data_IF_621433206836
#
_entry.id   IF_621433206836
#
_cell.length_a   1.000
_cell.length_b   1.000
_cell.length_c   1.000
_cell.angle_alpha   90.00
_cell.angle_beta   90.00
_cell.angle_gamma   90.00
#
_symmetry.space_group_name_H-M   'P 1'
#
loop_
_entity.id
_entity.type
_entity.pdbx_description
1 polymer ?
#
# COMPACT_ATOMS: atom_id res chain seq x y z
N UNK A 1 0.21 -4.98 25.82
CA UNK A 1 -0.62 -5.88 24.59
C UNK A 1 -0.45 -5.11 23.27
N UNK A 2 0.07 -6.12 22.66
CA UNK A 2 -0.61 -5.34 21.42
C UNK A 2 -1.70 -5.01 20.68
N UNK A 3 -2.37 -4.16 20.31
CA UNK A 3 -3.37 -3.52 19.91
C UNK A 3 -4.21 -4.24 17.90
N UNK A 4 -4.57 -4.98 17.87
CA UNK A 4 -5.11 -4.92 16.74
C UNK A 4 -6.03 -4.84 16.04
N UNK A 5 -6.15 -4.27 14.98
CA UNK A 5 -7.34 -3.37 13.91
C UNK A 5 -8.01 -4.28 14.39
N UNK A 6 -9.63 -3.98 14.52
CA UNK A 6 -10.57 -4.62 13.86
C UNK A 6 -10.96 -4.53 12.83
N UNK A 7 -12.32 -4.78 11.93
CA UNK A 7 -12.87 -5.00 10.88
C UNK A 7 -12.88 -3.71 10.38
N UNK A 8 -14.41 -2.94 10.88
CA UNK A 8 -14.10 -1.21 11.17
C UNK A 8 -12.38 -0.73 10.86
N UNK A 9 -11.98 -0.69 11.51
CA UNK A 9 -10.69 0.13 11.38
C UNK A 9 -10.24 0.05 10.48
N UNK A 10 -9.64 -0.97 9.89
CA UNK A 10 -9.35 -1.88 8.59
C UNK A 10 -9.92 -1.38 7.88
N UNK A 11 -10.91 -1.06 7.61
CA UNK A 11 -12.07 -0.41 6.07
C UNK A 11 -11.80 0.61 6.22
N UNK A 12 -11.37 1.40 7.49
CA UNK A 12 -10.99 2.81 7.56
C UNK A 12 -9.82 3.19 7.19
N UNK A 13 -9.32 2.59 7.30
CA UNK A 13 -7.66 2.82 7.59
C UNK A 13 -7.95 2.19 5.43
N UNK A 14 -7.83 1.72 4.74
CA UNK A 14 -8.19 1.17 3.54
C UNK A 14 -8.97 1.94 3.00
N UNK A 15 -10.07 2.97 3.45
CA UNK A 15 -10.88 4.08 2.36
C UNK A 15 -9.79 5.39 3.01
N UNK A 16 -8.80 5.77 3.56
CA UNK A 16 -8.29 6.66 4.12
C UNK A 16 -6.98 6.65 2.82
N UNK A 17 -6.43 5.36 2.98
CA UNK A 17 -5.09 4.97 2.15
C UNK A 17 -5.04 4.73 0.74
N UNK A 18 -6.58 4.45 0.33
CA UNK A 18 -6.37 4.95 -1.10
C UNK A 18 -7.20 6.28 -1.62
N UNK A 19 -7.42 7.46 -0.83
CA UNK A 19 -7.44 8.81 -1.72
C UNK A 19 -5.71 9.43 -1.45
N UNK A 20 -4.89 8.82 -0.67
CA UNK A 20 -3.72 9.29 -0.48
C UNK A 20 -2.27 9.31 -1.72
N UNK A 21 -1.80 10.13 -2.09
CA UNK A 21 -0.45 9.59 -2.71
C UNK A 21 0.31 8.54 -2.19
N UNK A 22 0.75 8.11 -2.92
CA UNK A 22 1.80 6.52 -2.81
C UNK A 22 2.68 7.20 -1.80
N UNK A 23 3.37 8.22 -1.57
CA UNK A 23 4.68 8.41 -0.85
C UNK A 23 3.79 9.00 0.82
N UNK A 24 3.09 9.36 0.56
CA UNK A 24 2.00 9.95 1.78
C UNK A 24 1.64 8.72 2.50
N UNK A 25 1.18 7.68 1.71
CA UNK A 25 0.20 6.11 2.59
C UNK A 25 1.34 6.15 2.60
N UNK A 26 2.49 5.73 2.27
CA UNK A 26 4.00 4.82 2.77
C UNK A 26 4.07 5.26 4.18
N UNK A 27 4.50 7.15 4.04
CA UNK A 27 5.00 7.65 5.16
C UNK A 27 3.65 7.06 6.55
N UNK A 28 2.76 6.97 6.32
CA UNK A 28 1.64 7.00 7.26
C UNK A 28 1.82 5.35 7.97
N UNK A 29 1.94 4.57 7.18
CA UNK A 29 2.23 3.82 7.83
C UNK A 29 3.55 3.39 8.15
N UNK A 30 4.40 3.73 8.02
CA UNK A 30 5.43 3.63 8.28
C UNK A 30 5.93 4.58 9.66
N UNK A 31 4.82 5.51 10.34
CA UNK A 31 4.77 6.46 11.72
C UNK A 31 3.36 5.37 12.04
N UNK A 32 2.26 4.81 11.36
CA UNK A 32 1.82 4.27 12.68
C UNK A 32 2.51 2.67 13.11
N UNK A 33 3.01 2.01 12.69
CA UNK A 33 3.69 1.16 13.34
C UNK A 33 5.30 1.38 13.26
N UNK A 34 6.14 1.60 14.39
CA UNK A 34 7.21 1.93 14.20
C UNK A 34 8.33 0.17 14.41
N UNK A 35 7.40 -0.99 14.19
CA UNK A 35 7.86 -2.20 13.78
C UNK A 35 7.22 -2.39 12.07
N UNK A 36 7.31 -1.46 11.64
CA UNK A 36 6.67 -1.69 10.50
C UNK A 36 7.20 -2.26 9.47
N UNK A 37 7.22 -3.40 9.40
CA UNK A 37 8.01 -4.32 7.39
C UNK A 37 7.63 -4.24 6.25
N UNK A 38 8.81 -3.74 5.41
CA UNK A 38 8.35 -3.66 4.15
C UNK A 38 8.24 -5.08 3.89
N UNK A 39 7.73 -5.24 3.27
CA UNK A 39 7.14 -6.59 2.45
C UNK A 39 7.93 -6.85 1.28
N UNK A 40 7.30 -6.48 -0.23
CA UNK A 40 7.25 -6.03 -1.75
C UNK A 40 7.65 -4.44 -2.09
N UNK A 41 8.87 -4.26 -2.58
CA UNK A 41 8.52 -2.83 -3.29
C UNK A 41 8.21 -2.77 -4.51
N UNK A 42 7.32 -2.13 -4.96
CA UNK A 42 6.55 -2.01 -6.64
C UNK A 42 7.15 -3.54 -7.57
N UNK A 43 6.20 -4.37 -6.74
CA UNK A 43 6.22 -5.64 -7.16
C UNK A 43 5.52 -5.45 -8.51
N UNK A 44 6.06 -6.22 -9.72
CA UNK A 44 4.75 -6.15 -10.74
C UNK A 44 4.83 -7.65 -11.45
N UNK A 45 3.35 -8.17 -10.03
CA UNK A 45 3.14 -9.59 -10.39
C UNK A 45 1.73 -9.65 -11.71
N UNK A 46 1.44 -8.28 -12.32
CA UNK A 46 0.09 -8.32 -13.02
C UNK A 46 0.78 -7.12 -13.77
N UNK A 47 0.80 -7.19 -15.32
CA UNK A 47 0.73 -5.87 -16.24
C UNK A 47 -0.19 -4.40 -16.03
N UNK A 48 0.85 -3.51 -15.75
CA UNK A 48 0.78 -2.21 -14.97
C UNK A 48 0.27 -2.09 -13.41
N UNK A 49 0.34 -3.43 -12.62
CA UNK A 49 -0.23 -2.65 -11.10
C UNK A 49 1.47 -3.43 -10.64
N UNK A 50 1.58 -2.14 -9.70
CA UNK A 50 2.48 -2.60 -9.06
C UNK A 50 2.51 -2.47 -7.63
N UNK A 51 2.53 -3.21 -7.03
CA UNK A 51 2.29 -3.82 -5.37
C UNK A 51 3.19 -3.18 -4.48
N UNK A 52 2.98 -2.58 -3.49
CA UNK A 52 3.96 -2.52 -2.49
C UNK A 52 3.11 -3.15 -0.63
N UNK A 53 3.95 -4.00 -0.03
CA UNK A 53 3.25 -4.56 1.00
C UNK A 53 4.08 -4.04 1.90
N UNK A 54 3.54 -4.04 3.20
CA UNK A 54 3.21 -3.49 4.46
C UNK A 54 2.79 -4.15 5.42
N UNK A 55 3.84 -4.79 5.88
CA UNK A 55 3.72 -5.56 7.54
C UNK A 55 3.19 -5.13 8.47
N UNK A 56 2.41 -4.60 9.35
CA UNK A 56 2.24 -3.90 10.64
C UNK A 56 1.95 -4.85 11.96
N UNK A 57 3.25 -5.40 12.52
CA UNK A 57 2.96 -6.65 13.56
C UNK A 57 2.39 -5.95 14.62
N UNK A 58 2.66 -4.47 14.94
CA UNK A 58 2.06 -4.25 16.35
C UNK A 58 0.49 -3.68 16.13
N UNK A 59 -0.25 -3.62 14.93
CA UNK A 59 -1.43 -3.43 14.46
C UNK A 59 -2.34 -4.82 14.13
N UNK A 60 -1.79 -5.98 13.75
CA UNK A 60 -2.04 -7.02 13.57
C UNK A 60 -2.63 -6.77 11.72
N UNK A 61 -1.75 -6.38 10.95
CA UNK A 61 -2.37 -6.31 9.72
C UNK A 61 -1.61 -6.36 9.17
N UNK A 62 -2.03 -6.51 7.44
CA UNK A 62 -1.40 -6.71 6.60
C UNK A 62 -1.80 -5.33 4.85
N UNK A 63 -0.79 -4.62 4.62
CA UNK A 63 -1.33 -3.62 4.15
C UNK A 63 -0.90 -3.67 2.67
N UNK A 64 -1.40 -3.61 1.68
CA UNK A 64 -0.76 -3.99 -0.22
C UNK A 64 -1.47 -2.82 -1.10
N UNK A 65 -0.49 -1.90 -1.20
CA UNK A 65 -0.66 -0.51 -1.96
C UNK A 65 -0.50 -0.67 -3.22
N UNK A 66 -1.50 -0.88 -4.12
CA UNK A 66 -1.67 -1.08 -5.52
C UNK A 66 -1.61 -0.02 -6.34
N UNK A 67 -0.45 0.37 -7.23
CA UNK A 67 0.14 1.68 -8.12
C UNK A 67 0.01 1.52 -9.31
N UNK A 68 -1.10 1.78 -10.41
CA UNK A 68 -0.68 1.93 -11.37
C UNK A 68 0.14 2.25 -12.39
N UNK A 69 0.80 1.98 -13.58
CA UNK A 69 2.32 2.83 -13.93
C UNK A 69 1.60 3.16 -15.27
N UNK A 70 1.40 4.66 -15.62
CA UNK A 70 1.36 5.16 -16.69
C UNK A 70 2.20 5.65 -17.15
N UNK A 71 2.87 5.67 -18.51
CA UNK A 71 4.30 5.92 -19.47
C UNK A 71 4.02 7.40 -19.74
N UNK A 72 2.32 8.20 -19.53
CA UNK A 72 2.46 8.83 -20.45
C UNK A 72 3.12 9.50 -21.65
N UNK A 73 3.79 8.53 -22.53
CA UNK A 73 3.71 9.05 -23.73
C UNK A 73 4.00 7.63 -24.61
N UNK A 74 4.11 7.18 -25.62
CA UNK A 74 4.29 6.30 -26.00
C UNK A 74 5.48 6.88 -27.77
N UNK A 75 5.20 8.11 -27.58
CA UNK A 75 6.49 8.63 -28.61
C UNK A 75 7.91 8.39 -28.35
N UNK A 76 8.85 7.59 -29.04
CA UNK A 76 10.31 7.44 -28.59
C UNK A 76 10.92 8.43 -28.51
N UNK A 77 10.75 9.79 -28.79
CA UNK A 77 11.47 11.11 -28.88
C UNK A 77 10.84 11.90 -27.85
N UNK A 78 10.24 11.39 -27.00
CA UNK A 78 9.79 12.38 -25.86
C UNK A 78 10.76 11.93 -25.04
N UNK A 79 10.57 12.67 -23.71
CA UNK A 79 11.31 11.72 -22.20
C UNK A 79 9.99 11.46 -21.48
N UNK A 80 10.22 9.89 -21.39
CA UNK A 80 9.22 9.15 -20.83
C UNK A 80 9.25 9.77 -18.71
N UNK A 81 7.71 10.66 -18.79
CA UNK A 81 7.35 11.06 -17.37
C UNK A 81 6.45 10.31 -16.57
N UNK A 82 7.12 8.94 -16.04
CA UNK A 82 5.98 7.97 -15.31
C UNK A 82 4.81 8.23 -14.62
N UNK A 83 3.59 8.24 -14.47
CA UNK A 83 2.52 8.82 -13.88
C UNK A 83 2.27 7.28 -12.49
N UNK A 84 2.25 7.73 -11.71
CA UNK A 84 1.74 6.86 -10.65
C UNK A 84 0.78 7.46 -10.06
N UNK A 85 -0.37 6.43 -9.64
CA UNK A 85 -1.77 6.57 -9.25
C UNK A 85 -2.46 5.13 -8.39
N UNK A 86 -2.76 5.36 -7.38
CA UNK A 86 -3.05 4.80 -6.30
C UNK A 86 -4.39 4.01 -6.70
N UNK A 87 -4.51 2.90 -7.25
CA UNK A 87 -5.68 2.16 -7.76
C UNK A 87 -6.69 1.55 -6.58
N UNK A 88 -5.83 0.74 -5.98
CA UNK A 88 -6.31 0.35 -4.66
C UNK A 88 -5.30 -0.42 -3.51
N UNK A 89 -6.08 -0.30 -2.38
CA UNK A 89 -5.41 -0.71 -1.39
C UNK A 89 -6.12 -1.89 -0.92
N UNK A 90 -5.48 -2.66 -0.62
CA UNK A 90 -6.53 -3.97 0.72
C UNK A 90 -5.43 -3.94 2.24
N UNK A 91 -6.50 -4.25 2.79
CA UNK A 91 -5.84 -4.65 4.62
C UNK A 91 -6.46 -5.39 4.57
N UNK A 92 -6.02 -6.26 5.42
CA UNK A 92 -6.01 -7.72 5.67
C UNK A 92 -5.25 -7.87 6.97
N UNK A 93 -6.21 -9.09 7.61
CA UNK A 93 -5.34 -9.21 9.07
C UNK A 93 -4.08 -10.17 8.66
N UNK A 94 -3.04 -10.07 9.54
CA UNK A 94 -1.67 -10.51 10.01
C UNK A 94 -2.07 -12.03 10.27
N UNK A 95 -1.54 -12.96 10.46
CA UNK A 95 -1.45 -14.04 10.96
C UNK A 95 -1.77 -14.34 12.68
N UNK A 96 -1.45 -13.03 13.51
CA UNK A 96 -2.13 -12.79 14.87
C UNK A 96 -2.76 -12.18 14.95
N UNK A 97 -3.54 -11.63 13.94
CA UNK A 97 -5.07 -11.03 14.27
C UNK A 97 -6.19 -11.97 13.97
N UNK A 98 -6.87 -12.26 15.46
CA UNK A 98 -7.49 -13.18 14.88
C UNK A 98 -8.99 -12.58 15.21
N UNK A 99 -9.09 -11.33 15.48
CA UNK A 99 -10.72 -10.23 15.38
C UNK A 99 -10.77 -9.89 14.15
#
# INVERSE_FOLDING_TARGET
MPYFLNAEEREKLQNELVKMKFNRAKGKLRRMDKKAKLGTYRNVQHSGEWMTTYDLPSLGVHVTLIENRDLGTDDPNQRVKPRYEMVRVIVEPNAGNRT
#
